data_IF_473913923772
#
_entry.id   IF_473913923772
#
_cell.length_a   1.000
_cell.length_b   1.000
_cell.length_c   1.000
_cell.angle_alpha   90.00
_cell.angle_beta   90.00
_cell.angle_gamma   90.00
#
_symmetry.space_group_name_H-M   'P 1'
#
loop_
_entity.id
_entity.type
_entity.pdbx_description
1 polymer ?
#
# COMPACT_ATOMS: atom_id res chain seq x y z
N UNK A 1 7.47 3.21 -3.41
CA UNK A 1 5.91 3.52 -4.30
C UNK A 1 5.15 4.05 -2.68
N UNK A 2 4.78 4.90 -3.14
CA UNK A 2 3.65 5.79 -1.75
C UNK A 2 2.47 5.59 -2.72
N UNK A 3 1.10 4.95 -2.04
CA UNK A 3 -0.31 5.44 -2.35
C UNK A 3 -0.47 6.06 -0.83
N UNK A 4 -1.55 7.20 -1.62
CA UNK A 4 -1.68 7.85 -0.46
C UNK A 4 -3.59 7.49 -1.16
N UNK A 5 -4.52 7.38 0.24
CA UNK A 5 -5.94 7.10 -0.18
C UNK A 5 -6.80 8.06 0.85
N UNK A 6 -7.86 8.55 0.28
CA UNK A 6 -8.67 9.59 1.23
C UNK A 6 -9.95 8.83 1.01
N UNK A 7 -11.23 9.19 2.33
CA UNK A 7 -12.19 9.07 2.58
C UNK A 7 -13.30 10.34 2.79
N UNK A 8 -13.62 10.72 1.82
CA UNK A 8 -14.36 12.06 2.04
C UNK A 8 -16.40 11.76 1.97
N UNK A 9 -16.54 12.17 2.88
CA UNK A 9 -17.69 12.48 3.28
C UNK A 9 -18.30 13.39 2.65
N UNK A 10 -20.02 13.70 1.62
CA UNK A 10 -20.20 14.44 1.42
C UNK A 10 -21.62 14.51 1.73
N UNK A 11 -21.99 15.42 2.06
CA UNK A 11 -23.62 16.21 2.32
C UNK A 11 -24.22 16.39 1.11
N UNK A 12 -25.47 15.94 0.58
CA UNK A 12 -26.16 16.38 -0.66
C UNK A 12 -27.76 16.60 -0.35
N UNK A 13 -28.00 18.07 0.57
CA UNK A 13 -28.96 18.23 0.70
C UNK A 13 -29.92 18.39 -0.32
N UNK A 14 -30.00 19.17 -1.05
CA UNK A 14 -30.85 19.27 -2.10
C UNK A 14 -31.17 17.67 -2.89
N UNK A 15 -30.60 16.80 -3.02
CA UNK A 15 -31.24 15.61 -3.87
C UNK A 15 -32.45 14.84 -3.27
N UNK A 16 -33.27 14.91 -3.69
CA UNK A 16 -34.64 14.03 -3.19
C UNK A 16 -34.38 13.04 -4.16
N UNK A 17 -33.26 12.00 -4.58
CA UNK A 17 -33.71 10.92 -5.48
C UNK A 17 -31.77 10.24 -5.64
N UNK A 18 -31.93 9.05 -5.31
CA UNK A 18 -30.52 8.21 -5.87
C UNK A 18 -29.95 8.84 -7.81
N UNK A 19 -30.76 8.99 -8.27
CA UNK A 19 -30.61 9.78 -9.95
C UNK A 19 -30.18 11.10 -9.64
N UNK A 20 -30.33 11.75 -8.26
CA UNK A 20 -30.39 13.02 -8.57
C UNK A 20 -28.70 12.88 -7.58
N UNK A 21 -28.48 12.53 -6.95
CA UNK A 21 -27.11 12.08 -6.09
C UNK A 21 -25.89 11.63 -7.05
N UNK A 22 -26.67 10.68 -7.90
CA UNK A 22 -25.74 9.88 -9.41
C UNK A 22 -25.11 11.17 -9.87
N UNK A 23 -26.21 11.99 -10.47
CA UNK A 23 -25.95 13.12 -11.35
C UNK A 23 -24.91 14.16 -10.41
N UNK A 24 -25.46 14.34 -9.54
CA UNK A 24 -24.27 15.19 -8.34
C UNK A 24 -22.94 14.89 -8.34
N UNK A 25 -22.74 13.09 -8.24
CA UNK A 25 -21.39 12.71 -7.66
C UNK A 25 -20.83 12.56 -9.10
N UNK A 26 -21.43 12.59 -10.02
CA UNK A 26 -20.80 12.70 -11.55
C UNK A 26 -20.03 13.52 -11.98
N UNK A 27 -20.85 15.14 -11.51
CA UNK A 27 -20.05 16.30 -11.75
C UNK A 27 -18.49 16.20 -10.61
N UNK A 28 -18.85 15.96 -9.49
CA UNK A 28 -17.06 15.88 -8.55
C UNK A 28 -16.47 15.10 -9.22
N UNK A 29 -16.91 14.06 -10.12
CA UNK A 29 -15.80 13.02 -10.24
C UNK A 29 -15.17 13.24 -11.16
N UNK A 30 -16.12 13.80 -12.28
CA UNK A 30 -15.40 13.74 -13.73
C UNK A 30 -14.82 15.23 -13.92
N UNK A 31 -14.97 15.61 -12.96
CA UNK A 31 -14.24 17.29 -12.98
C UNK A 31 -13.13 16.92 -11.95
N UNK A 32 -12.90 16.32 -10.77
CA UNK A 32 -11.89 15.40 -10.50
C UNK A 32 -10.66 15.05 -11.36
N UNK A 33 -11.08 13.77 -11.64
CA UNK A 33 -10.28 13.27 -13.22
C UNK A 33 -9.75 13.82 -14.30
N UNK A 34 -10.38 14.75 -14.49
CA UNK A 34 -10.26 15.80 -15.46
C UNK A 34 -8.98 16.92 -15.04
N UNK A 35 -8.96 17.17 -14.11
CA UNK A 35 -7.92 18.33 -13.37
C UNK A 35 -6.91 17.39 -12.74
N UNK A 36 -6.84 16.10 -12.02
CA UNK A 36 -5.97 15.40 -11.30
C UNK A 36 -5.93 14.08 -12.04
N UNK A 37 -4.56 13.38 -11.58
CA UNK A 37 -4.53 12.04 -11.82
C UNK A 37 -4.64 11.32 -10.32
N UNK A 38 -6.01 10.93 -10.19
CA UNK A 38 -6.55 10.06 -8.84
C UNK A 38 -7.84 9.63 -9.52
N UNK A 39 -7.46 8.30 -8.87
CA UNK A 39 -8.67 7.24 -9.02
C UNK A 39 -9.78 7.56 -8.04
N UNK A 40 -10.99 7.34 -8.13
CA UNK A 40 -12.10 8.06 -7.75
C UNK A 40 -13.43 7.25 -7.76
N UNK A 41 -13.99 7.18 -6.37
CA UNK A 41 -14.91 5.78 -6.62
C UNK A 41 -15.90 6.07 -5.12
N UNK A 42 -17.15 5.92 -5.58
CA UNK A 42 -18.05 6.07 -4.24
C UNK A 42 -18.02 4.79 -3.73
N UNK A 43 -18.16 4.73 -2.21
CA UNK A 43 -17.57 3.54 -1.61
C UNK A 43 -18.29 3.13 -1.12
N UNK A 44 -19.52 3.87 -0.63
CA UNK A 44 -20.24 3.98 0.65
C UNK A 44 -21.23 4.95 0.89
N UNK A 45 -22.72 4.54 1.64
CA UNK A 45 -24.12 5.32 1.72
C UNK A 45 -24.87 5.84 0.12
N UNK A 46 -23.96 4.33 -0.39
CA UNK A 46 -24.99 4.03 -1.54
C UNK A 46 -26.43 4.23 -1.51
N UNK A 47 -27.15 3.92 -0.68
CA UNK A 47 -28.77 4.05 -0.53
C UNK A 47 -29.42 5.41 0.27
N UNK A 48 -28.38 6.20 0.48
CA UNK A 48 -28.57 7.72 1.29
C UNK A 48 -28.47 8.81 -0.07
N UNK A 49 -29.57 8.79 -0.81
CA UNK A 49 -29.55 10.47 -1.22
C UNK A 49 -29.11 10.96 -1.23
N UNK A 50 -29.02 11.56 0.06
CA UNK A 50 -28.51 12.98 0.81
C UNK A 50 -27.07 12.94 0.87
N UNK A 51 -26.67 11.54 1.55
CA UNK A 51 -24.94 11.58 1.97
C UNK A 51 -24.17 10.42 0.82
N UNK A 52 -22.99 10.55 0.71
CA UNK A 52 -22.58 10.11 -0.35
C UNK A 52 -20.87 9.68 0.51
N UNK A 53 -20.08 8.58 -0.05
CA UNK A 53 -18.72 8.48 0.86
C UNK A 53 -18.10 8.14 -0.64
N UNK A 54 -17.06 9.64 -1.11
CA UNK A 54 -16.03 8.93 -2.06
C UNK A 54 -14.69 8.64 -1.39
N UNK A 55 -14.21 7.33 -2.00
CA UNK A 55 -12.73 7.59 -2.62
C UNK A 55 -12.14 7.75 -2.88
N UNK A 56 -10.67 8.13 -2.74
CA UNK A 56 -9.82 8.55 -3.61
C UNK A 56 -8.81 8.32 -3.43
N UNK A 57 -7.59 7.42 -4.65
CA UNK A 57 -6.37 7.35 -4.24
C UNK A 57 -5.44 7.70 -5.30
N UNK A 58 -4.14 8.42 -4.94
CA UNK A 58 -3.24 8.57 -5.66
C UNK A 58 -1.37 7.86 -5.38
N UNK A 59 -0.61 7.51 -6.46
CA UNK A 59 0.08 6.85 -6.48
C UNK A 59 0.80 7.61 -6.82
N UNK A 60 2.66 7.50 -6.61
CA UNK A 60 3.73 8.43 -6.41
C UNK A 60 5.30 7.72 -5.80
N UNK A 61 5.59 8.20 -6.71
CA UNK A 61 7.41 7.50 -6.04
C UNK A 61 8.17 8.70 -4.79
N UNK A 62 7.48 9.50 -4.66
CA UNK A 62 7.44 10.53 -3.40
C UNK A 62 6.19 10.68 -2.99
N UNK A 63 5.93 10.84 -0.82
CA UNK A 63 5.97 10.61 0.00
C UNK A 63 4.87 12.45 0.10
N UNK A 64 5.98 13.37 -0.27
CA UNK A 64 5.46 14.98 -0.22
C UNK A 64 4.68 15.33 -0.87
N UNK A 65 4.93 14.23 -2.40
CA UNK A 65 4.27 15.04 -3.65
C UNK A 65 2.70 14.05 -3.31
N UNK A 66 2.90 13.11 -3.29
CA UNK A 66 1.58 12.14 -2.82
C UNK A 66 0.55 12.94 -1.39
N UNK A 67 1.11 13.43 -0.72
CA UNK A 67 0.37 14.31 0.13
C UNK A 67 0.44 15.62 -0.30
N UNK A 68 0.67 16.57 -1.07
CA UNK A 68 0.40 17.50 -1.86
C UNK A 68 -0.53 17.57 -2.80
N UNK A 69 -0.48 16.92 -3.39
CA UNK A 69 -1.88 16.15 -4.42
C UNK A 69 -3.15 15.68 -4.01
N UNK A 70 -2.89 15.15 -2.26
CA UNK A 70 -3.89 14.52 -2.26
C UNK A 70 -4.83 15.90 -1.13
N UNK A 71 -4.03 16.63 -0.45
CA UNK A 71 -4.42 18.30 -0.44
C UNK A 71 -4.82 18.91 -1.01
N UNK A 72 -4.57 19.44 -2.27
CA UNK A 72 -5.21 19.80 -3.60
C UNK A 72 -6.17 19.09 -4.05
N UNK A 73 -6.67 18.20 -4.30
CA UNK A 73 -7.67 17.72 -4.51
C UNK A 73 -8.88 17.75 -3.42
N UNK A 74 -8.56 17.34 -2.42
CA UNK A 74 -9.22 17.89 -1.33
C UNK A 74 -9.75 18.90 -1.45
N UNK A 75 -8.85 20.20 -1.40
CA UNK A 75 -9.14 21.77 -1.46
C UNK A 75 -10.21 21.87 -2.82
N UNK A 76 -9.81 21.31 -3.82
CA UNK A 76 -10.39 21.33 -4.63
C UNK A 76 -12.01 21.00 -4.66
N UNK A 77 -12.41 20.02 -3.67
CA UNK A 77 -13.62 19.15 -3.65
C UNK A 77 -14.62 20.74 -3.06
N UNK A 78 -14.18 21.33 -2.21
CA UNK A 78 -14.77 22.16 -0.83
C UNK A 78 -14.69 23.33 -1.91
N UNK A 79 -13.56 23.95 -2.93
CA UNK A 79 -13.76 25.06 -3.58
C UNK A 79 -15.07 24.93 -4.43
N UNK A 80 -15.45 23.78 -4.95
CA UNK A 80 -16.38 23.50 -6.24
C UNK A 80 -17.77 23.88 -5.41
N UNK A 81 -18.05 23.83 -4.45
CA UNK A 81 -19.52 24.09 -3.44
C UNK A 81 -20.58 23.32 -3.95
N UNK A 82 -20.23 21.94 -4.63
CA UNK A 82 -21.25 21.07 -5.47
C UNK A 82 -22.16 20.58 -4.26
N UNK A 83 -21.21 19.92 -3.50
CA UNK A 83 -22.06 19.39 -1.95
C UNK A 83 -20.88 19.21 -0.66
N UNK A 84 -21.16 20.36 0.35
CA UNK A 84 -20.65 20.39 1.65
C UNK A 84 -19.47 18.92 2.12
N UNK A 85 -18.24 19.17 2.36
CA UNK A 85 -17.73 17.71 3.03
C UNK A 85 -17.80 17.94 4.50
N UNK A 86 -18.27 16.66 4.82
CA UNK A 86 -18.96 16.81 6.36
C UNK A 86 -17.69 15.70 7.19
N UNK A 87 -16.68 14.96 6.76
CA UNK A 87 -15.44 14.30 6.89
C UNK A 87 -14.26 14.17 6.08
N UNK A 88 -13.26 14.01 5.95
CA UNK A 88 -12.06 13.71 5.84
C UNK A 88 -11.20 12.53 6.35
N UNK A 89 -11.31 11.25 5.74
CA UNK A 89 -9.69 10.63 6.56
C UNK A 89 -9.02 11.01 5.75
N UNK A 90 -7.70 10.63 5.95
CA UNK A 90 -6.28 10.37 4.77
C UNK A 90 -5.51 9.14 5.64
N UNK A 91 -5.01 8.94 4.60
CA UNK A 91 -3.40 7.49 4.79
C UNK A 91 -2.32 7.54 3.92
N UNK A 92 -1.21 7.27 4.17
CA UNK A 92 -0.19 7.37 2.96
C UNK A 92 0.55 6.34 3.37
N UNK A 93 0.20 5.12 2.66
CA UNK A 93 1.14 3.70 2.42
C UNK A 93 2.13 4.03 2.00
N UNK A 94 4.13 3.39 2.46
CA UNK A 94 4.66 3.01 1.71
C UNK A 94 4.46 1.51 1.04
N UNK A 95 4.95 1.36 -0.10
CA UNK A 95 5.51 0.10 -0.77
C UNK A 95 6.85 0.20 -1.34
N UNK A 96 7.35 -1.20 -1.19
CA UNK A 96 8.70 -1.76 -1.55
C UNK A 96 9.87 -2.02 -0.35
N UNK A 97 9.82 -3.14 -0.22
CA UNK A 97 10.58 -4.22 1.09
C UNK A 97 11.03 -3.73 2.24
N UNK A 98 10.43 -3.70 3.57
CA UNK A 98 11.09 -3.72 4.73
C UNK A 98 11.52 -1.93 5.42
N UNK A 99 11.03 -1.19 4.64
CA UNK A 99 11.93 0.10 4.62
C UNK A 99 11.61 1.82 5.17
N UNK A 100 10.62 1.69 5.72
CA UNK A 100 10.53 2.97 7.12
C UNK A 100 10.88 2.97 8.20
N UNK A 101 11.47 1.63 8.65
CA UNK A 101 12.42 2.46 10.26
C UNK A 101 13.57 3.48 9.68
N UNK A 102 13.47 5.23 10.12
CA UNK A 102 14.72 5.98 9.86
C UNK A 102 15.67 4.85 10.71
N UNK A 103 16.94 4.87 10.66
CA UNK A 103 18.12 4.56 11.32
C UNK A 103 17.89 4.87 12.24
N UNK A 104 17.49 4.16 13.64
CA UNK A 104 17.71 4.46 15.25
C UNK A 104 19.24 5.05 14.78
N UNK A 105 19.72 6.66 15.04
CA UNK A 105 20.57 6.81 15.43
C UNK A 105 21.30 5.69 16.48
N UNK A 106 22.60 4.98 16.42
CA UNK A 106 22.95 4.67 17.27
C UNK A 106 23.73 5.33 18.19
N UNK A 107 23.53 5.73 19.21
CA UNK A 107 24.25 6.66 20.12
C UNK A 107 25.95 6.23 19.68
N UNK A 108 26.77 7.37 19.37
CA UNK A 108 27.97 6.59 18.91
C UNK A 108 28.80 5.88 20.01
N UNK A 109 28.84 4.42 19.85
CA UNK A 109 29.74 3.48 20.88
C UNK A 109 30.64 4.08 21.63
N UNK A 110 30.46 5.05 22.85
CA UNK A 110 30.94 5.73 23.97
C UNK A 110 32.35 4.40 24.10
N UNK A 111 33.37 4.45 23.42
CA UNK A 111 34.33 3.75 23.18
C UNK A 111 35.03 3.30 24.78
N UNK A 112 34.41 1.59 24.53
CA UNK A 112 34.86 1.19 25.51
C UNK A 112 36.16 0.60 25.42
N UNK A 113 37.03 1.14 26.57
CA UNK A 113 38.10 1.78 26.79
C UNK A 113 38.77 2.45 28.40
N UNK A 114 38.66 1.98 29.26
CA UNK A 114 39.23 2.75 30.34
C UNK A 114 38.68 3.16 32.19
N UNK A 115 38.36 1.98 32.23
CA UNK A 115 38.97 2.14 33.66
C UNK A 115 39.23 0.93 34.70
N UNK A 116 40.11 0.58 34.55
CA UNK A 116 40.42 -0.84 35.67
C UNK A 116 40.86 -0.05 36.77
N UNK A 117 40.29 -0.37 38.30
CA UNK A 117 40.50 -0.58 39.64
C UNK A 117 39.15 0.15 40.15
N UNK A 118 38.66 -0.49 41.32
CA UNK A 118 39.34 -1.68 42.25
C UNK A 118 38.43 -2.07 43.36
N UNK A 119 38.78 -3.72 43.41
CA UNK A 119 38.55 -4.87 44.53
C UNK A 119 38.46 -3.99 46.30
N UNK A 120 37.33 -4.08 46.77
CA UNK A 120 37.79 -4.54 48.33
C UNK A 120 36.66 -5.33 48.60
N UNK A 121 37.11 -6.26 49.54
CA UNK A 121 37.30 -7.63 49.78
C UNK A 121 35.85 -7.70 50.66
N UNK A 122 35.23 -8.99 50.81
CA UNK A 122 34.54 -9.90 52.34
C UNK A 122 33.25 -9.27 52.76
N UNK A 123 32.38 -10.17 52.25
CA UNK A 123 31.87 -10.83 53.78
C UNK A 123 30.36 -11.78 53.37
N UNK A 124 30.89 -12.93 53.73
CA UNK A 124 29.34 -13.87 53.73
C UNK A 124 28.28 -13.38 54.20
N UNK A 125 27.41 -13.84 54.07
CA UNK A 125 26.48 -14.48 55.15
C UNK A 125 24.76 -14.44 54.76
N UNK A 126 24.02 -15.39 54.42
CA UNK A 126 22.57 -16.18 54.68
C UNK A 126 21.42 -16.08 53.83
N UNK A 127 20.77 -16.76 53.34
CA UNK A 127 19.36 -16.74 53.15
C UNK A 127 18.11 -16.44 52.28
N UNK A 128 18.34 -17.25 51.31
CA UNK A 128 16.94 -17.13 50.02
C UNK A 128 16.07 -16.89 50.52
N UNK A 129 14.62 -17.49 49.90
CA UNK A 129 14.67 -17.15 48.23
C UNK A 129 13.01 -16.28 48.06
N UNK A 130 12.69 -15.10 47.19
CA UNK A 130 11.50 -15.11 46.40
C UNK A 130 11.48 -13.57 46.44
N UNK A 131 10.78 -13.44 44.71
CA UNK A 131 11.17 -12.74 43.89
C UNK A 131 12.26 -12.94 42.56
N UNK A 132 12.34 -13.32 41.77
CA UNK A 132 11.66 -12.81 40.81
C UNK A 132 10.78 -13.72 39.70
N UNK A 133 9.66 -14.16 40.14
CA UNK A 133 8.90 -14.99 39.12
C UNK A 133 8.20 -13.97 38.07
N UNK A 134 8.80 -12.88 37.76
CA UNK A 134 8.58 -11.49 36.65
C UNK A 134 9.81 -11.83 35.93
N UNK A 135 10.75 -12.09 36.20
CA UNK A 135 12.24 -11.92 35.37
C UNK A 135 12.21 -13.52 34.56
N UNK A 136 11.33 -14.81 35.36
CA UNK A 136 11.66 -15.84 34.98
C UNK A 136 10.42 -15.94 33.02
N UNK A 137 9.53 -14.95 33.68
CA UNK A 137 8.07 -14.61 32.41
C UNK A 137 8.86 -13.71 31.43
N UNK A 138 9.91 -13.36 32.02
CA UNK A 138 10.77 -12.16 30.54
C UNK A 138 11.63 -12.62 29.99
N UNK A 139 12.21 -13.70 30.04
CA UNK A 139 12.91 -14.45 29.44
C UNK A 139 12.86 -15.39 28.53
N UNK A 140 11.51 -16.26 28.64
CA UNK A 140 10.88 -17.26 27.42
C UNK A 140 9.70 -16.34 26.61
N UNK A 141 10.60 -16.29 25.49
CA UNK A 141 10.38 -16.37 24.02
C UNK A 141 8.98 -16.04 24.42
N UNK A 142 8.42 -15.22 23.22
CA UNK A 142 6.84 -14.55 22.96
C UNK A 142 7.82 -14.32 21.10
N UNK A 143 7.19 -15.26 20.62
CA UNK A 143 7.33 -15.24 19.08
C UNK A 143 7.78 -15.69 17.72
N UNK A 144 8.89 -16.61 17.83
CA UNK A 144 9.57 -17.16 17.02
C UNK A 144 8.80 -18.42 16.36
N UNK A 145 7.70 -18.12 15.89
CA UNK A 145 6.50 -19.37 15.09
C UNK A 145 6.33 -18.48 13.86
N UNK A 146 7.19 -19.40 13.03
CA UNK A 146 6.91 -19.09 11.28
C UNK A 146 5.08 -19.42 11.33
N UNK A 147 4.50 -18.77 10.65
CA UNK A 147 2.63 -18.78 10.48
C UNK A 147 2.40 -19.88 9.81
N UNK A 148 3.65 -20.48 9.13
CA UNK A 148 3.28 -21.71 8.45
C UNK A 148 2.46 -23.40 9.42
N UNK A 149 2.79 -23.25 10.53
CA UNK A 149 2.30 -23.66 11.44
C UNK A 149 1.03 -23.50 12.07
N UNK A 150 0.38 -22.62 11.72
CA UNK A 150 -0.56 -22.09 12.57
C UNK A 150 -1.67 -22.40 11.30
N UNK A 151 -1.84 -22.67 10.27
CA UNK A 151 -2.01 -22.90 9.02
C UNK A 151 -1.58 -24.28 8.45
N UNK A 152 -2.37 -25.55 8.99
CA UNK A 152 -1.68 -27.00 8.88
C UNK A 152 -1.65 -27.52 7.28
N UNK A 153 -0.23 -27.03 6.85
CA UNK A 153 0.21 -27.55 5.68
C UNK A 153 1.75 -27.89 6.11
N UNK A 154 1.77 -29.25 5.50
CA UNK A 154 2.94 -29.84 5.93
C UNK A 154 4.12 -29.45 4.51
N UNK A 155 5.17 -29.33 5.38
CA UNK A 155 6.82 -29.56 5.02
C UNK A 155 7.19 -29.56 3.39
N UNK A 156 7.28 -28.12 3.01
CA UNK A 156 8.02 -27.66 1.35
C UNK A 156 9.25 -28.32 1.07
N UNK A 157 10.09 -28.96 2.45
CA UNK A 157 11.61 -28.77 2.36
C UNK A 157 11.87 -30.36 2.12
N UNK A 158 10.96 -31.14 2.00
CA UNK A 158 11.44 -33.30 1.92
C UNK A 158 10.94 -33.28 0.22
N UNK A 159 11.83 -32.45 -0.90
CA UNK A 159 11.51 -33.08 -2.10
C UNK A 159 13.39 -33.56 -2.39
N UNK A 160 13.38 -34.80 -2.47
CA UNK A 160 14.77 -35.64 -2.30
C UNK A 160 15.43 -35.21 -3.67
N UNK A 161 16.55 -34.65 -3.72
CA UNK A 161 17.37 -34.60 -4.77
C UNK A 161 17.69 -35.78 -5.30
N UNK A 162 17.31 -36.25 -6.76
CA UNK A 162 17.90 -37.06 -7.48
C UNK A 162 17.78 -37.05 -9.08
N UNK A 163 18.53 -36.57 -9.58
CA UNK A 163 19.12 -36.14 -11.22
C UNK A 163 18.42 -36.73 -12.14
N UNK A 164 18.64 -35.60 -13.37
CA UNK A 164 18.65 -36.16 -14.65
C UNK A 164 17.56 -36.03 -15.52
N UNK A 165 16.69 -35.26 -16.10
CA UNK A 165 16.12 -36.00 -17.41
C UNK A 165 15.03 -34.77 -17.67
N UNK A 166 15.75 -33.71 -19.25
CA UNK A 166 15.02 -32.99 -19.73
C UNK A 166 14.86 -31.63 -19.05
N UNK A 167 15.53 -30.75 -19.91
CA UNK A 167 15.62 -29.45 -20.18
C UNK A 167 14.55 -29.45 -21.23
N UNK A 168 13.53 -28.51 -21.05
CA UNK A 168 12.82 -28.23 -22.39
C UNK A 168 13.54 -27.23 -23.32
N UNK A 169 13.68 -28.07 -24.33
CA UNK A 169 14.59 -27.27 -25.03
C UNK A 169 13.45 -26.16 -26.05
N UNK A 170 13.68 -24.84 -25.98
CA UNK A 170 13.38 -23.64 -27.09
C UNK A 170 13.80 -24.43 -28.16
N UNK A 171 12.97 -24.19 -29.01
CA UNK A 171 13.51 -24.47 -30.59
C UNK A 171 13.61 -23.32 -31.41
N UNK A 172 15.10 -23.34 -31.88
CA UNK A 172 15.56 -22.47 -32.60
C UNK A 172 14.75 -22.24 -33.84
N UNK A 173 14.38 -20.63 -33.45
CA UNK A 173 13.74 -19.76 -34.80
C UNK A 173 13.04 -20.71 -36.23
N UNK A 174 11.79 -19.90 -36.26
CA UNK A 174 11.83 -19.31 -37.43
C UNK A 174 10.71 -18.08 -37.20
N UNK A 175 11.93 -16.84 -37.09
CA UNK A 175 11.44 -15.41 -37.18
C UNK A 175 11.89 -14.42 -37.96
N UNK A 176 11.70 -14.58 -39.32
CA UNK A 176 12.14 -13.38 -40.31
C UNK A 176 11.32 -12.26 -39.62
N UNK A 177 13.36 -10.97 -39.49
CA UNK A 177 12.77 -9.84 -38.89
C UNK A 177 11.32 -9.58 -39.76
N UNK A 178 10.27 -8.97 -39.30
CA UNK A 178 9.45 -8.26 -40.50
C UNK A 178 10.11 -7.01 -40.19
N UNK A 179 10.19 -6.39 -41.68
CA UNK A 179 10.69 -5.00 -41.56
C UNK A 179 9.93 -4.41 -40.93
N UNK A 180 10.71 -3.22 -40.45
CA UNK A 180 9.44 -1.89 -39.93
C UNK A 180 8.77 -1.25 -40.47
N UNK A 181 8.66 -1.90 -41.57
CA UNK A 181 7.34 -1.03 -42.90
C UNK A 181 5.88 -2.01 -42.33
N UNK A 182 6.29 -3.52 -42.40
CA UNK A 182 5.14 -4.51 -42.44
C UNK A 182 4.51 -4.26 -41.02
N UNK A 183 5.81 -4.03 -39.60
CA UNK A 183 5.52 -4.08 -38.70
C UNK A 183 4.12 -2.80 -38.30
N UNK A 184 4.50 -1.65 -38.76
CA UNK A 184 3.82 -0.52 -39.58
C UNK A 184 2.51 -0.35 -39.76
N UNK A 185 2.23 -1.47 -40.62
CA UNK A 185 1.61 -1.75 -41.44
C UNK A 185 0.50 -2.64 -41.06
N UNK A 186 0.76 -3.75 -40.39
CA UNK A 186 -0.08 -4.75 -40.01
C UNK A 186 -0.54 -4.10 -38.43
N UNK A 187 0.24 -3.12 -37.23
CA UNK A 187 -0.61 -2.15 -36.54
C UNK A 187 -1.40 -1.05 -37.04
N UNK A 188 -1.61 -0.99 -38.43
CA UNK A 188 -2.32 -0.03 -39.47
C UNK A 188 -3.73 -0.35 -39.39
N UNK A 189 -3.39 -1.85 -39.94
CA UNK A 189 -4.51 -2.86 -39.73
C UNK A 189 -5.85 -3.35 -39.23
N UNK A 190 -4.63 -3.09 -37.63
CA UNK A 190 -5.76 -3.81 -36.55
C UNK A 190 -6.36 -2.73 -35.70
N UNK A 191 -6.08 -0.78 -36.37
CA UNK A 191 -6.84 -0.27 -36.26
C UNK A 191 -8.42 0.05 -36.28
N UNK A 192 -8.88 -0.61 -35.92
CA UNK A 192 -10.80 -0.74 -36.43
C UNK A 192 -11.01 0.32 -36.96
N UNK A 193 -11.91 0.11 -38.14
CA UNK A 193 -12.12 1.88 -38.61
C UNK A 193 -14.25 1.47 -38.07
N UNK A 194 -13.82 2.69 -37.15
CA UNK A 194 -14.98 3.40 -36.60
C UNK A 194 -16.53 2.83 -37.29
N UNK A 195 -16.94 1.63 -36.80
CA UNK A 195 -18.61 1.54 -37.47
C UNK A 195 -19.63 3.02 -36.79
N UNK A 196 -19.24 3.70 -36.61
CA UNK A 196 -20.08 4.68 -35.82
C UNK A 196 -20.88 5.87 -37.26
N UNK A 197 -20.39 5.55 -38.76
CA UNK A 197 -20.56 6.22 -39.75
C UNK A 197 -22.12 5.62 -40.35
N UNK A 198 -23.13 4.46 -39.85
CA UNK A 198 -23.98 3.92 -40.43
C UNK A 198 -25.01 4.61 -39.84
N UNK A 199 -26.08 5.43 -40.58
CA UNK A 199 -26.90 6.52 -40.44
C UNK A 199 -27.76 6.37 -39.45
#
# INVERSE_FOLDING_TARGET
>A
MFVGVARLTLQIPDSGSLKAKRQVLRRVTDRLKARFNVAVAEVDDQDLWQKATLALAVVGNDRRHVDEQMEKVIHFVEEMYVAPLISRQTEIMGFGDTLYTPPRSTPPARDAAAEEAESPDGDEDEAGPEADLEELIAGMGRGDRSMAEAEGMVDWERRPNKREGGQPSIPPERRGSLSEDEVRARARSLRNPREWEKK
#
